data_IF_731437926040
#
_entry.id   IF_731437926040
#
_cell.length_a   1.000
_cell.length_b   1.000
_cell.length_c   1.000
_cell.angle_alpha   90.00
_cell.angle_beta   90.00
_cell.angle_gamma   90.00
#
_symmetry.space_group_name_H-M   'P 1'
#
loop_
_entity.id
_entity.type
_entity.pdbx_description
1 polymer ?
#
# COMPACT_ATOMS: atom_id res chain seq x y z
N UNK A 1 -17.99 14.28 -7.20
CA UNK A 1 -16.86 13.96 -5.98
C UNK A 1 -15.42 14.15 -6.53
N UNK A 2 -14.68 15.16 -6.01
CA UNK A 2 -13.08 14.60 -6.41
C UNK A 2 -12.69 13.53 -6.03
N UNK A 3 -12.30 12.85 -6.94
CA UNK A 3 -11.28 11.39 -6.46
C UNK A 3 -9.75 11.21 -5.67
N UNK A 4 -9.42 11.04 -4.86
CA UNK A 4 -7.82 10.91 -5.24
C UNK A 4 -7.59 9.32 -4.77
N UNK A 5 -6.44 9.40 -6.26
CA UNK A 5 -5.69 8.30 -6.37
C UNK A 5 -4.75 7.81 -5.09
N UNK A 6 -5.03 6.62 -4.46
CA UNK A 6 -4.04 6.19 -3.68
C UNK A 6 -3.45 4.97 -3.92
N UNK A 7 -2.28 4.00 -3.04
CA UNK A 7 -1.81 2.76 -2.94
C UNK A 7 -1.56 2.47 -2.01
N UNK A 8 -1.93 1.27 -1.45
CA UNK A 8 -1.84 1.01 0.08
C UNK A 8 -0.60 -0.15 0.26
N UNK A 9 0.60 0.17 0.43
CA UNK A 9 1.60 -0.65 0.22
C UNK A 9 1.91 -2.07 1.76
N UNK A 10 1.96 -2.96 1.90
CA UNK A 10 1.88 -3.51 2.96
C UNK A 10 0.46 -3.45 3.78
N UNK A 11 -0.67 -3.71 2.97
CA UNK A 11 -1.91 -2.78 3.42
C UNK A 11 -2.65 -3.65 4.67
N UNK A 12 -2.00 -5.10 4.77
CA UNK A 12 -2.35 -6.37 5.93
C UNK A 12 -3.78 -6.07 5.28
N UNK A 13 -4.57 -6.34 6.88
CA UNK A 13 -6.17 -6.82 7.29
C UNK A 13 -6.95 -5.55 6.39
N UNK A 14 -6.15 -4.18 6.66
CA UNK A 14 -7.01 -3.61 5.86
C UNK A 14 -7.51 -1.97 6.88
N UNK A 15 -6.44 -1.74 8.48
CA UNK A 15 -6.81 -0.84 8.95
C UNK A 15 -6.68 0.59 8.29
N UNK A 16 -5.31 0.52 7.61
CA UNK A 16 -4.98 2.20 6.96
C UNK A 16 -5.52 2.19 5.67
N UNK A 17 -6.18 1.63 5.13
CA UNK A 17 -7.21 1.81 4.01
C UNK A 17 -8.67 2.16 4.45
N UNK A 18 -8.99 1.07 5.62
CA UNK A 18 -10.03 1.71 6.54
C UNK A 18 -10.01 3.25 6.93
N UNK A 19 -8.82 3.88 7.41
CA UNK A 19 -8.27 5.06 7.98
C UNK A 19 -8.83 6.33 6.63
N UNK A 20 -8.32 6.03 5.60
CA UNK A 20 -8.18 6.47 4.70
C UNK A 20 -9.68 6.78 3.95
N UNK A 21 -10.17 5.81 3.93
CA UNK A 21 -11.59 5.97 3.32
C UNK A 21 -12.54 6.79 4.29
N UNK A 22 -12.42 6.44 5.41
CA UNK A 22 -12.92 7.69 6.53
C UNK A 22 -12.50 9.08 6.11
N UNK A 23 -11.15 8.78 6.40
CA UNK A 23 -10.79 10.47 5.99
C UNK A 23 -11.45 11.11 5.02
N UNK A 24 -11.39 10.22 3.76
CA UNK A 24 -11.77 11.07 2.10
C UNK A 24 -13.38 11.32 2.41
N UNK A 25 -14.53 10.29 3.39
CA UNK A 25 -15.48 10.65 2.95
C UNK A 25 -15.84 11.98 3.91
N UNK A 26 -15.02 11.85 5.16
CA UNK A 26 -15.53 13.15 6.11
C UNK A 26 -14.71 14.61 5.49
N UNK A 27 -14.09 14.53 4.33
CA UNK A 27 -13.59 15.83 3.48
C UNK A 27 -14.75 15.83 2.05
N UNK A 28 -15.39 14.69 2.00
CA UNK A 28 -16.30 14.93 0.82
C UNK A 28 -15.45 14.63 -0.42
N UNK A 29 -14.14 13.47 -0.17
CA UNK A 29 -13.41 13.23 -1.23
C UNK A 29 -13.91 11.50 -1.76
N UNK A 30 -14.04 10.98 -2.79
CA UNK A 30 -13.93 9.36 -3.07
C UNK A 30 -12.13 9.05 -2.89
N UNK A 31 -12.01 8.16 -2.38
CA UNK A 31 -10.54 7.18 -2.45
C UNK A 31 -10.93 6.22 -3.69
N UNK A 32 -9.80 6.06 -4.39
CA UNK A 32 -9.63 5.11 -5.15
C UNK A 32 -8.41 4.78 -5.12
N UNK A 33 -8.58 3.08 -4.36
CA UNK A 33 -7.49 2.67 -3.52
C UNK A 33 -6.74 1.27 -4.16
N UNK A 34 -5.40 1.24 -4.70
CA UNK A 34 -5.11 0.25 -4.94
C UNK A 34 -4.12 -0.83 -3.85
N UNK A 35 -4.84 -2.07 -3.66
CA UNK A 35 -4.29 -2.40 -1.67
C UNK A 35 -3.45 -3.63 -2.48
N UNK A 36 -2.16 -3.99 -1.74
CA UNK A 36 -1.12 -4.29 -1.96
C UNK A 36 -0.34 -5.10 -0.75
N UNK A 37 -0.28 -6.43 -0.96
CA UNK A 37 0.01 -7.39 -0.24
C UNK A 37 0.41 -8.70 -0.44
N UNK A 38 1.32 -9.73 -0.17
CA UNK A 38 1.75 -11.08 -0.40
C UNK A 38 1.26 -12.26 0.35
N UNK A 39 0.79 -11.52 1.50
CA UNK A 39 0.42 -12.73 2.52
C UNK A 39 -1.37 -12.83 2.41
N UNK A 40 -1.97 -14.13 1.64
CA UNK A 40 -2.97 -14.15 1.28
C UNK A 40 -3.65 -14.20 2.22
N UNK A 41 -4.54 -14.65 3.25
CA UNK A 41 -5.01 -14.74 4.65
C UNK A 41 -5.24 -12.82 4.44
N UNK A 42 -4.05 -11.92 4.77
CA UNK A 42 -4.45 -10.71 4.67
C UNK A 42 -5.63 -9.68 3.64
N UNK A 43 -5.26 -10.33 2.30
CA UNK A 43 -5.74 -10.18 1.78
C UNK A 43 -6.97 -10.28 1.40
N UNK A 44 -7.36 -11.60 1.65
CA UNK A 44 -8.92 -12.35 2.28
C UNK A 44 -9.55 -11.60 3.16
N UNK A 45 -9.05 -11.17 3.77
CA UNK A 45 -9.48 -10.40 5.28
C UNK A 45 -9.85 -9.36 4.59
N UNK A 46 -8.99 -8.34 3.99
CA UNK A 46 -8.89 -7.37 3.29
C UNK A 46 -10.08 -7.09 2.25
N UNK A 47 -10.21 -7.62 1.30
CA UNK A 47 -11.21 -8.01 0.05
C UNK A 47 -12.90 -8.04 0.82
N UNK A 48 -13.11 -8.87 2.38
CA UNK A 48 -13.81 -9.20 2.90
C UNK A 48 -14.37 -7.32 3.73
N UNK A 49 -13.22 -6.94 4.26
CA UNK A 49 -13.61 -5.33 4.71
C UNK A 49 -13.55 -4.39 3.66
N UNK A 50 -13.48 -4.45 2.20
CA UNK A 50 -13.33 -3.37 1.38
C UNK A 50 -13.70 -4.45 -0.04
N UNK A 51 -14.97 -4.73 -0.16
CA UNK A 51 -15.05 -5.22 -1.71
C UNK A 51 -14.88 -4.73 -2.58
N UNK A 52 -14.74 -2.99 -2.48
CA UNK A 52 -14.77 -2.13 -3.46
C UNK A 52 -13.15 -1.28 -3.57
N UNK A 53 -12.11 -2.19 -2.95
CA UNK A 53 -11.02 -2.05 -3.36
C UNK A 53 -10.07 -2.57 -4.50
N UNK A 54 -9.67 -2.40 -5.22
CA UNK A 54 -8.83 -3.18 -6.34
C UNK A 54 -7.20 -4.32 -5.15
N UNK A 55 -6.98 -5.20 -5.08
CA UNK A 55 -6.03 -5.60 -4.62
C UNK A 55 -5.23 -6.77 -5.25
N UNK A 56 -3.50 -6.10 -5.26
CA UNK A 56 -2.83 -7.17 -6.17
C UNK A 56 -2.35 -8.25 -4.56
N UNK A 57 -2.96 -9.26 -4.85
CA UNK A 57 -1.74 -10.50 -4.00
C UNK A 57 -0.78 -10.78 -4.72
N UNK A 58 0.31 -9.87 -4.45
CA UNK A 58 1.76 -10.05 -4.98
C UNK A 58 2.75 -9.65 -4.06
N UNK A 59 4.08 -10.01 -4.05
CA UNK A 59 5.41 -9.09 -3.99
C UNK A 59 5.29 -8.26 -4.20
N UNK A 60 6.02 -6.68 -3.16
CA UNK A 60 6.14 -5.66 -3.64
C UNK A 60 7.16 -5.60 -4.13
N UNK A 61 8.03 -6.57 -4.13
CA UNK A 61 9.40 -6.48 -5.29
C UNK A 61 9.28 -7.05 -6.05
N UNK A 62 8.19 -7.57 -6.91
CA UNK A 62 8.04 -8.34 -8.08
C UNK A 62 6.83 -7.00 -8.46
N UNK A 63 6.41 -6.10 -8.32
CA UNK A 63 5.36 -5.57 -8.76
C UNK A 63 6.28 -4.03 -9.26
N UNK A 64 5.73 -3.87 -10.92
CA UNK A 64 6.34 -2.94 -11.83
C UNK A 64 5.72 -1.37 -11.19
N UNK A 65 5.34 -0.59 -10.66
CA UNK A 65 4.54 0.42 -10.33
C UNK A 65 3.85 0.97 -11.40
N UNK A 66 4.50 1.31 -12.74
CA UNK A 66 3.64 1.74 -14.26
C UNK A 66 3.12 0.89 -14.74
N UNK A 67 3.18 -0.71 -14.56
CA UNK A 67 2.08 -1.39 -14.90
C UNK A 67 1.06 -1.55 -13.68
N UNK A 68 1.26 -1.36 -12.52
CA UNK A 68 -0.03 -1.57 -11.24
C UNK A 68 -0.54 -0.32 -11.86
N UNK A 69 -0.35 1.01 -12.06
CA UNK A 69 -1.30 1.85 -12.11
C UNK A 69 -1.66 2.22 -13.74
N UNK A 70 -1.39 1.59 -14.53
CA UNK A 70 -1.28 1.47 -15.98
C UNK A 70 -3.10 0.64 -15.65
N UNK A 71 -3.09 -0.33 -15.18
CA UNK A 71 -4.09 -1.99 -14.71
C UNK A 71 -4.96 -0.93 -14.28
N UNK A 72 -5.26 0.01 -13.49
CA UNK A 72 -5.60 1.13 -12.89
C UNK A 72 -6.44 1.63 -13.66
N UNK A 73 -5.89 2.22 -15.08
CA UNK A 73 -6.16 3.30 -15.68
C UNK A 73 -5.55 4.83 -15.86
N UNK A 74 -4.26 4.53 -14.65
CA UNK A 74 -4.13 5.80 -14.45
C UNK A 74 -2.57 6.08 -15.17
N UNK A 75 -3.00 6.39 -16.14
CA UNK A 75 -1.86 6.08 -17.72
C UNK A 75 -1.31 7.62 -17.61
N UNK A 76 -1.38 8.65 -16.51
CA UNK A 76 -0.62 9.60 -16.30
C UNK A 76 0.64 9.48 -14.95
N UNK A 77 0.53 8.30 -14.81
CA UNK A 77 1.34 7.68 -13.72
C UNK A 77 1.53 8.79 -12.18
N UNK A 78 0.32 8.64 -11.90
CA UNK A 78 0.19 9.65 -10.88
C UNK A 78 -0.70 9.59 -9.64
N UNK A 79 0.54 9.56 -8.51
CA UNK A 79 -0.54 8.79 -7.60
C UNK A 79 -0.66 10.54 -6.39
N UNK A 80 -2.09 10.36 -5.68
CA UNK A 80 -1.86 11.56 -4.77
C UNK A 80 -1.62 11.12 -3.38
N UNK A 81 -1.98 9.75 -3.14
CA UNK A 81 -1.54 9.29 -1.72
C UNK A 81 -0.63 8.06 -1.97
N UNK A 82 0.69 7.86 -1.55
CA UNK A 82 1.24 6.39 -1.16
C UNK A 82 1.11 6.34 0.33
N UNK A 83 0.60 5.10 0.83
CA UNK A 83 0.63 4.71 2.24
C UNK A 83 1.49 3.61 2.38
N UNK A 84 2.46 3.36 2.77
CA UNK A 84 3.70 2.35 3.17
C UNK A 84 4.08 1.73 4.50
N UNK A 85 3.03 0.91 4.89
CA UNK A 85 3.10 0.04 6.29
C UNK A 85 3.98 -1.16 6.54
N UNK A 86 5.69 -1.27 5.72
CA UNK A 86 6.10 -2.20 6.35
C UNK A 86 6.65 -3.45 7.28
N UNK A 87 6.66 -3.89 7.73
CA UNK A 87 6.63 -4.64 8.86
C UNK A 87 7.68 -4.34 9.75
N UNK A 88 7.16 -4.37 10.77
CA UNK A 88 8.23 -3.60 11.93
C UNK A 88 9.19 -4.77 12.81
N UNK A 89 8.91 -5.75 12.74
CA UNK A 89 9.43 -7.12 13.31
C UNK A 89 11.44 -6.68 13.25
N UNK A 90 11.89 -6.50 12.23
CA UNK A 90 13.40 -6.47 11.95
C UNK A 90 13.95 -4.99 12.33
N UNK A 91 13.03 -4.64 12.91
CA UNK A 91 13.36 -3.07 13.55
C UNK A 91 12.93 -2.74 14.87
N UNK A 92 11.97 -3.60 15.43
CA UNK A 92 11.44 -2.99 17.18
C UNK A 92 12.22 -4.02 17.89
N UNK A 93 12.49 -3.27 19.06
CA UNK A 93 12.88 -3.80 20.09
C UNK A 93 12.19 -4.99 20.75
N UNK A 94 10.46 -5.12 20.47
CA UNK A 94 9.94 -5.77 21.08
C UNK A 94 10.31 -7.03 20.33
N UNK A 95 10.90 -7.02 19.73
CA UNK A 95 11.17 -8.82 19.12
C UNK A 95 12.23 -9.27 19.91
N UNK A 96 12.68 -9.01 21.08
CA UNK A 96 13.32 -9.70 22.11
C UNK A 96 14.68 -10.25 22.37
N UNK A 97 15.39 -9.68 21.00
CA UNK A 97 16.62 -10.30 20.51
C UNK A 97 17.10 -11.40 19.78
N UNK A 98 16.11 -11.55 19.44
CA UNK A 98 16.23 -13.00 18.02
C UNK A 98 17.10 -12.02 17.21
N UNK A 99 17.03 -12.97 16.14
CA UNK A 99 18.16 -12.08 15.20
C UNK A 99 17.70 -11.18 13.75
N UNK A 100 17.84 -10.25 13.64
CA UNK A 100 17.17 -8.99 12.75
C UNK A 100 17.77 -10.26 11.36
N UNK A 101 16.85 -10.69 10.61
CA UNK A 101 16.81 -10.56 8.62
C UNK A 101 16.78 -9.62 8.02
N UNK A 102 18.21 -9.41 7.11
CA UNK A 102 18.41 -8.28 6.88
C UNK A 102 17.36 -8.05 5.42
N UNK A 103 17.42 -9.11 4.82
CA UNK A 103 15.79 -9.39 3.44
C UNK A 103 14.53 -8.69 4.16
N UNK A 104 14.04 -9.39 5.80
CA UNK A 104 13.18 -8.68 6.05
C UNK A 104 13.01 -7.13 6.22
N UNK A 105 13.99 -6.78 6.53
CA UNK A 105 14.58 -4.97 6.91
C UNK A 105 14.74 -4.61 5.83
N UNK A 106 14.74 -5.06 4.63
CA UNK A 106 15.46 -4.69 3.36
C UNK A 106 14.10 -3.98 2.66
N UNK A 107 12.73 -4.57 2.99
CA UNK A 107 11.01 -4.63 2.47
C UNK A 107 11.03 -2.88 2.48
N UNK A 108 11.58 -2.50 3.72
CA UNK A 108 10.92 -1.15 3.67
C UNK A 108 11.46 0.11 3.39
N UNK A 109 12.69 -0.52 1.98
CA UNK A 109 13.35 0.94 0.93
C UNK A 109 12.20 0.79 -0.22
N UNK A 110 11.17 -0.57 -0.17
CA UNK A 110 10.70 -0.96 -1.94
C UNK A 110 9.96 0.25 -2.21
N UNK A 111 9.11 1.15 -1.12
CA UNK A 111 8.48 2.18 -1.01
C UNK A 111 8.96 3.27 -2.06
N UNK A 112 10.33 3.19 -1.91
CA UNK A 112 10.75 4.46 -3.00
C UNK A 112 10.99 3.98 -4.16
N UNK A 113 11.16 2.60 -4.39
CA UNK A 113 10.94 2.31 -5.94
C UNK A 113 9.91 2.62 -6.82
N UNK A 114 8.67 3.37 -6.06
CA UNK A 114 7.65 3.50 -6.41
C UNK A 114 7.98 5.14 -6.44
N UNK A 115 8.19 5.94 -5.67
CA UNK A 115 8.55 7.55 -5.44
C UNK A 115 9.24 7.56 -6.87
N UNK A 116 10.59 6.54 -6.74
CA UNK A 116 11.57 6.90 -8.52
C UNK A 116 10.79 6.60 -9.93
N UNK A 117 9.60 5.76 -9.83
CA UNK A 117 9.12 5.46 -11.07
C UNK A 117 7.70 5.77 -11.87
N UNK A 118 7.06 6.24 -10.55
CA UNK A 118 5.87 7.11 -10.78
C UNK A 118 5.51 8.71 -10.33
N UNK A 119 5.02 9.34 -10.50
CA UNK A 119 4.72 10.47 -9.50
C UNK A 119 3.87 10.23 -8.12
N UNK A 120 4.43 10.78 -7.56
CA UNK A 120 4.38 10.82 -5.89
C UNK A 120 3.99 12.20 -5.12
N UNK A 121 2.50 12.31 -4.96
CA UNK A 121 2.86 13.37 -4.67
C UNK A 121 2.67 13.89 -2.99
N UNK A 122 2.13 12.84 -2.25
CA UNK A 122 2.40 12.61 -0.55
C UNK A 122 2.81 10.88 -0.50
N UNK A 123 3.58 11.24 0.69
CA UNK A 123 3.64 9.55 1.32
C UNK A 123 3.58 9.42 2.33
N UNK A 124 3.31 8.74 3.22
CA UNK A 124 2.63 8.61 4.74
C UNK A 124 3.00 6.65 4.88
#
# INVERSE_FOLDING_TARGET
MKTIRAVDLFCGAGGSSTGLLRAGRRIGRRIRLLAVNHWKEAIETHELNHPDVVHLHEDIAAIDPRTALADMGWTDLSIDLLWASPECTSHSYSRGGRPISEQSRATAWHPLRWCDQVNVKTVI
#
